data_IF_707354534118
#
_entry.id   IF_707354534118
#
_cell.length_a   1.000
_cell.length_b   1.000
_cell.length_c   1.000
_cell.angle_alpha   90.00
_cell.angle_beta   90.00
_cell.angle_gamma   90.00
#
_symmetry.space_group_name_H-M   'P 1'
#
loop_
_entity.id
_entity.type
_entity.pdbx_description
1 polymer ?
#
# COMPACT_ATOMS: atom_id res chain seq x y z
N UNK A 1 20.12 19.53 4.21
CA UNK A 1 20.48 18.42 4.17
C UNK A 1 18.85 18.13 5.26
N UNK A 2 17.94 18.25 5.79
CA UNK A 2 16.89 18.23 6.50
C UNK A 2 15.28 18.04 5.90
N UNK A 3 15.11 18.25 4.81
CA UNK A 3 13.75 18.42 4.83
C UNK A 3 13.53 16.21 3.94
N UNK A 4 14.92 15.72 3.39
CA UNK A 4 14.81 14.37 2.38
C UNK A 4 14.53 13.32 3.87
N UNK A 5 14.80 13.51 4.59
CA UNK A 5 14.64 12.61 5.98
C UNK A 5 12.81 13.02 6.48
N UNK A 6 12.13 13.84 6.35
CA UNK A 6 11.19 13.82 6.66
C UNK A 6 10.06 13.25 5.67
N UNK A 7 10.49 13.56 4.38
CA UNK A 7 9.45 12.88 3.27
C UNK A 7 9.78 11.29 3.36
N UNK A 8 10.61 10.48 3.47
CA UNK A 8 10.58 9.13 3.69
C UNK A 8 10.02 8.42 4.72
N UNK A 9 10.26 9.05 6.28
CA UNK A 9 9.70 8.54 6.88
C UNK A 9 8.39 8.71 6.76
N UNK A 10 7.90 10.29 6.48
CA UNK A 10 6.04 10.52 5.81
C UNK A 10 5.80 9.44 5.26
N UNK A 11 6.62 8.89 3.86
CA UNK A 11 5.73 7.89 2.84
C UNK A 11 5.77 6.74 3.76
N UNK A 12 6.62 5.98 4.67
CA UNK A 12 6.52 4.91 5.09
C UNK A 12 5.53 4.91 6.16
N UNK A 13 5.41 6.05 7.20
CA UNK A 13 4.38 5.57 7.74
C UNK A 13 3.19 5.68 6.90
N UNK A 14 2.70 6.23 6.10
CA UNK A 14 1.69 6.32 4.98
C UNK A 14 1.44 5.02 4.53
N UNK A 15 2.39 4.51 3.96
CA UNK A 15 2.41 3.30 3.63
C UNK A 15 1.98 1.80 4.75
N UNK A 16 2.74 1.95 5.90
CA UNK A 16 2.41 1.13 6.67
C UNK A 16 0.52 1.41 7.72
N UNK A 17 0.10 2.56 7.45
CA UNK A 17 -1.34 3.18 7.69
C UNK A 17 -2.02 2.34 7.12
N UNK A 18 -1.99 2.57 5.73
CA UNK A 18 -2.53 1.92 4.60
C UNK A 18 -2.65 0.34 4.68
N UNK A 19 -1.25 0.00 4.83
CA UNK A 19 -1.37 -1.37 5.18
C UNK A 19 -1.92 -2.52 6.36
N UNK A 20 -2.07 -1.88 7.42
CA UNK A 20 -2.98 -1.50 8.57
C UNK A 20 -4.38 -1.69 8.49
N UNK A 21 -4.79 -0.35 7.47
CA UNK A 21 -6.20 -0.70 7.54
C UNK A 21 -6.35 -1.32 6.56
N UNK A 22 -6.12 -1.98 5.21
CA UNK A 22 -6.14 -2.95 4.52
C UNK A 22 -6.26 -4.46 5.13
N UNK A 23 -5.64 -4.80 6.02
CA UNK A 23 -5.66 -5.91 6.89
C UNK A 23 -7.23 -5.53 7.44
N UNK A 24 -7.06 -4.48 8.88
CA UNK A 24 -8.44 -4.17 9.74
C UNK A 24 -9.49 -4.60 9.00
N UNK A 25 -9.70 -4.10 7.70
CA UNK A 25 -11.14 -4.51 6.85
C UNK A 25 -11.47 -5.80 6.39
N UNK A 26 -10.65 -6.64 6.73
CA UNK A 26 -10.86 -7.94 6.50
C UNK A 26 -11.14 -8.73 7.79
N UNK A 27 -11.44 -8.04 8.91
CA UNK A 27 -12.37 -8.22 10.24
C UNK A 27 -14.14 -9.09 9.65
N UNK A 28 -14.67 -8.19 8.77
CA UNK A 28 -15.58 -8.20 8.34
C UNK A 28 -15.77 -8.69 6.78
N UNK A 29 -16.54 -9.53 6.02
CA UNK A 29 -17.10 -10.27 4.91
C UNK A 29 -17.69 -9.46 3.92
N UNK A 30 -18.23 -7.62 4.42
CA UNK A 30 -19.33 -7.08 4.02
C UNK A 30 -18.32 -6.52 2.84
N UNK A 31 -19.67 -6.45 1.77
CA UNK A 31 -19.53 -5.88 0.38
C UNK A 31 -18.16 -4.49 0.75
N UNK A 32 -18.71 -3.34 1.79
CA UNK A 32 -18.31 -2.48 2.03
C UNK A 32 -16.73 -2.56 2.22
N UNK A 33 -16.11 -3.44 3.24
CA UNK A 33 -15.51 -4.04 3.88
C UNK A 33 -14.56 -4.20 2.75
N UNK A 34 -14.60 -5.37 1.85
CA UNK A 34 -14.18 -5.36 0.37
C UNK A 34 -13.76 -4.59 -0.26
N UNK A 35 -14.41 -3.60 -0.47
CA UNK A 35 -14.13 -2.38 -1.08
C UNK A 35 -13.29 -1.06 -0.70
N UNK A 36 -13.38 -1.19 0.62
CA UNK A 36 -12.25 -0.52 1.48
C UNK A 36 -10.81 -0.79 1.68
N UNK A 37 -10.91 -2.35 1.38
CA UNK A 37 -9.23 -3.42 1.48
C UNK A 37 -9.11 -3.14 -0.17
N UNK A 38 -9.62 -2.81 -1.20
CA UNK A 38 -9.46 -2.85 -2.10
C UNK A 38 -8.86 -1.43 -2.62
N UNK A 39 -9.29 -0.45 -1.91
CA UNK A 39 -9.09 1.01 -2.17
C UNK A 39 -7.85 1.52 -1.16
N UNK A 40 -7.08 0.56 -0.02
CA UNK A 40 -5.95 0.45 0.30
C UNK A 40 -5.15 0.25 -0.43
N UNK A 41 -5.05 -1.09 -1.47
CA UNK A 41 -4.41 -2.43 -1.55
C UNK A 41 -4.04 -0.92 -3.21
N UNK A 42 -5.08 -0.53 -4.12
CA UNK A 42 -4.66 0.49 -4.78
C UNK A 42 -3.74 1.89 -4.38
N UNK A 43 -3.55 1.68 -3.08
CA UNK A 43 -2.95 2.92 -2.68
C UNK A 43 -1.01 2.31 -2.86
N UNK A 44 -1.35 1.24 -1.80
CA UNK A 44 -0.03 0.45 -2.12
C UNK A 44 0.36 0.59 -3.78
N UNK A 45 -0.48 -0.27 -4.15
CA UNK A 45 0.34 -0.58 -5.75
C UNK A 45 1.16 0.88 -6.46
N UNK A 46 0.06 2.08 -6.17
CA UNK A 46 0.59 3.17 -6.73
C UNK A 46 1.62 3.21 -6.13
N UNK A 47 2.28 3.07 -4.94
CA UNK A 47 3.47 3.63 -4.50
C UNK A 47 4.40 2.72 -4.92
N UNK A 48 4.06 0.99 -4.99
CA UNK A 48 5.12 0.04 -5.89
C UNK A 48 5.33 0.91 -7.06
N UNK A 49 4.74 0.87 -7.95
CA UNK A 49 4.66 1.65 -9.36
C UNK A 49 5.49 2.67 -9.18
N UNK A 50 5.64 3.58 -8.65
CA UNK A 50 6.03 5.01 -8.40
C UNK A 50 7.97 4.57 -7.68
N UNK A 51 7.50 3.96 -6.97
CA UNK A 51 9.21 3.48 -6.40
C UNK A 51 9.67 2.36 -7.61
N UNK A 52 9.52 1.52 -8.71
CA UNK A 52 9.73 0.77 -9.47
C UNK A 52 9.99 1.87 -10.56
N UNK A 53 9.48 2.85 -10.98
CA UNK A 53 9.80 4.30 -12.09
C UNK A 53 11.03 5.11 -11.38
N UNK A 54 11.12 5.35 -10.09
CA UNK A 54 12.28 6.28 -9.43
C UNK A 54 13.17 5.27 -9.18
N UNK A 55 13.08 3.73 -9.45
CA UNK A 55 14.03 2.93 -8.79
C UNK A 55 14.67 2.91 -7.66
N UNK A 56 13.89 3.09 -6.70
CA UNK A 56 13.86 3.32 -5.03
C UNK A 56 13.46 1.54 -4.95
N UNK A 57 14.34 1.51 -4.31
CA UNK A 57 14.15 0.09 -3.37
C UNK A 57 13.01 0.16 -2.75
N UNK A 58 12.04 -1.31 -2.72
CA UNK A 58 10.64 -0.97 -1.62
C UNK A 58 11.02 -1.41 -0.79
N UNK A 59 12.35 -1.76 0.19
CA UNK A 59 12.39 -1.98 1.41
C UNK A 59 12.54 -0.15 1.94
N UNK A 60 12.89 0.60 1.43
CA UNK A 60 13.37 1.89 1.61
C UNK A 60 11.67 2.66 1.67
N UNK A 61 10.45 2.26 1.24
CA UNK A 61 9.60 2.79 1.38
C UNK A 61 8.71 1.92 2.70
N UNK A 62 9.30 0.92 2.91
CA UNK A 62 8.31 -0.15 3.66
C UNK A 62 7.11 -0.78 2.73
N UNK A 63 7.67 -1.20 1.69
CA UNK A 63 6.69 -2.18 0.97
C UNK A 63 7.00 -3.30 0.68
N UNK A 64 8.19 -3.88 1.52
CA UNK A 64 8.70 -5.24 1.14
C UNK A 64 7.63 -6.50 2.06
N UNK A 65 7.78 -7.30 1.22
CA UNK A 65 6.98 -8.54 1.45
C UNK A 65 5.56 -8.30 1.62
N UNK A 66 5.09 -7.46 0.16
CA UNK A 66 3.58 -6.92 0.28
C UNK A 66 3.36 -7.61 -1.07
N UNK A 67 2.86 -8.57 -0.94
CA UNK A 67 2.21 -9.36 -1.94
C UNK A 67 0.38 -8.92 -2.35
N UNK A 68 0.54 -7.77 -3.68
CA UNK A 68 -0.65 -6.81 -3.95
C UNK A 68 -0.87 -7.75 -4.86
N UNK A 69 -0.12 -8.79 -5.68
CA UNK A 69 -0.85 -9.00 -6.83
C UNK A 69 -2.19 -10.62 -6.85
N UNK A 70 -2.41 -10.41 -5.51
CA UNK A 70 -3.75 -11.32 -5.09
C UNK A 70 -5.02 -10.73 -5.03
N UNK A 71 -4.91 -9.05 -4.88
CA UNK A 71 -6.28 -8.29 -4.95
C UNK A 71 -6.71 -7.80 -6.33
N UNK A 72 -5.82 -7.39 -6.82
CA UNK A 72 -6.15 -6.94 -8.48
C UNK A 72 -6.84 -7.99 -9.27
N UNK A 73 -7.01 -9.40 -9.04
CA UNK A 73 -7.84 -10.30 -9.78
C UNK A 73 -9.34 -10.16 -9.40
N UNK A 74 -9.85 -9.29 -8.40
CA UNK A 74 -11.30 -9.00 -7.97
C UNK A 74 -12.10 -7.82 -8.83
N UNK A 75 -10.98 -6.87 -9.74
CA UNK A 75 -11.20 -5.92 -10.64
C UNK A 75 -11.77 -6.71 -12.10
N UNK A 76 -11.83 -7.90 -12.13
CA UNK A 76 -12.31 -8.77 -13.41
C UNK A 76 -13.58 -10.01 -13.97
N UNK A 77 -14.34 -9.70 -12.28
CA UNK A 77 -15.31 -10.70 -11.97
C UNK A 77 -16.66 -10.05 -11.49
#
# INVERSE_FOLDING_TARGET
MSQQIDYQILLQEVIKTAREAAQQSSETDSPFERGLKAAYYDILDVAKTQAEIMEVPLTEIGLDGVEIADYITSKAA
#
